data_IF_110777629053
#
_entry.id   IF_110777629053
#
_cell.length_a   1.000
_cell.length_b   1.000
_cell.length_c   1.000
_cell.angle_alpha   90.00
_cell.angle_beta   90.00
_cell.angle_gamma   90.00
#
_symmetry.space_group_name_H-M   'P 1'
#
loop_
_entity.id
_entity.type
_entity.pdbx_description
1 polymer ?
#
# COMPACT_ATOMS: atom_id res chain seq x y z
N UNK A 1 27.51 10.96 23.14
CA UNK A 1 26.41 10.36 22.88
C UNK A 1 26.96 9.60 21.80
N UNK A 2 27.25 8.12 22.12
CA UNK A 2 27.68 7.19 20.94
C UNK A 2 26.35 7.43 19.87
N UNK A 3 27.03 6.98 18.63
CA UNK A 3 26.53 7.05 16.91
C UNK A 3 25.90 6.21 16.88
N UNK A 4 25.88 4.74 17.53
CA UNK A 4 25.57 3.77 17.33
C UNK A 4 24.16 3.50 17.53
N UNK A 5 23.46 2.80 16.79
CA UNK A 5 21.94 2.20 16.69
C UNK A 5 22.24 1.07 17.90
N UNK A 6 20.98 1.89 18.86
CA UNK A 6 21.08 0.82 20.38
C UNK A 6 19.61 -0.10 20.45
N UNK A 7 19.30 -0.82 20.10
CA UNK A 7 18.38 -1.79 20.17
C UNK A 7 17.00 -1.42 21.57
N UNK A 8 17.46 -1.27 22.59
CA UNK A 8 16.84 -0.63 24.07
C UNK A 8 16.07 0.87 23.19
N UNK A 9 17.08 1.90 23.15
CA UNK A 9 16.35 2.79 22.72
C UNK A 9 15.66 2.90 21.76
N UNK A 10 15.65 2.00 20.95
CA UNK A 10 14.44 1.92 19.57
C UNK A 10 13.21 1.66 20.24
N UNK A 11 13.47 0.60 21.13
CA UNK A 11 12.17 -0.05 21.52
C UNK A 11 11.62 0.63 22.61
N UNK A 12 12.38 2.06 23.09
CA UNK A 12 11.64 2.92 24.21
C UNK A 12 10.84 4.06 23.28
N UNK A 13 11.71 4.40 22.17
CA UNK A 13 10.84 5.18 21.15
C UNK A 13 9.62 5.07 20.83
N UNK A 14 9.70 3.19 20.32
CA UNK A 14 8.66 2.97 19.77
C UNK A 14 7.32 2.49 20.61
N UNK A 15 7.14 1.92 22.19
CA UNK A 15 6.76 2.09 23.39
C UNK A 15 6.36 3.57 23.31
N UNK A 16 6.78 4.53 23.37
CA UNK A 16 6.46 5.77 23.40
C UNK A 16 5.63 6.51 22.17
N UNK A 17 5.48 6.04 20.92
CA UNK A 17 5.18 6.58 19.97
C UNK A 17 3.58 5.65 20.25
N UNK A 18 3.64 4.32 20.25
CA UNK A 18 2.51 3.74 20.94
C UNK A 18 1.18 4.12 21.52
N UNK A 19 2.56 4.38 23.13
CA UNK A 19 1.07 5.25 24.15
C UNK A 19 0.46 6.44 23.90
N UNK A 20 1.35 7.79 23.14
CA UNK A 20 1.24 8.91 22.45
C UNK A 20 0.23 8.92 21.60
N UNK A 21 0.52 7.83 20.52
CA UNK A 21 -0.69 7.99 19.34
C UNK A 21 -1.75 7.03 19.42
N UNK A 22 -1.79 5.88 21.16
CA UNK A 22 -3.12 5.41 20.46
C UNK A 22 -4.33 4.97 19.88
N UNK A 23 -4.87 6.40 20.80
CA UNK A 23 -6.36 6.89 20.35
C UNK A 23 -6.17 7.10 18.26
N UNK A 24 -5.27 7.97 18.04
CA UNK A 24 -5.09 8.00 16.38
C UNK A 24 -5.36 6.24 15.98
N UNK A 25 -4.33 5.38 16.14
CA UNK A 25 -4.54 4.25 16.15
C UNK A 25 -5.93 3.71 16.29
N UNK A 26 -6.58 3.47 17.26
CA UNK A 26 -7.67 2.85 17.69
C UNK A 26 -8.86 4.00 16.72
N UNK A 27 -8.95 5.41 15.87
CA UNK A 27 -9.74 5.65 15.48
C UNK A 27 -9.60 5.40 13.77
N UNK A 28 -8.23 4.78 13.34
CA UNK A 28 -7.90 4.08 12.11
C UNK A 28 -8.57 2.84 12.22
N UNK A 29 -8.53 2.33 12.97
CA UNK A 29 -9.50 0.93 13.20
C UNK A 29 -10.38 1.18 12.68
N UNK A 30 -11.07 1.76 13.64
CA UNK A 30 -12.78 1.69 13.86
C UNK A 30 -12.98 2.72 12.07
N UNK A 31 -12.35 3.51 11.87
CA UNK A 31 -12.36 4.60 10.75
C UNK A 31 -12.22 3.22 9.46
N UNK A 32 -11.63 2.52 9.56
CA UNK A 32 -11.44 1.13 8.33
C UNK A 32 -12.79 0.39 8.31
N UNK A 33 -13.15 -0.19 9.52
CA UNK A 33 -13.67 -1.06 9.83
C UNK A 33 -15.11 -0.91 9.41
N UNK A 34 -15.66 0.63 9.74
CA UNK A 34 -16.99 1.45 9.07
C UNK A 34 -16.52 1.43 8.16
N UNK A 35 -15.93 2.08 6.96
CA UNK A 35 -16.07 2.25 5.84
C UNK A 35 -16.06 0.56 5.30
N UNK A 36 -15.34 -0.88 5.55
CA UNK A 36 -15.17 -2.14 4.76
C UNK A 36 -17.14 -2.22 5.08
N UNK A 37 -17.37 -2.34 6.71
CA UNK A 37 -19.22 -2.27 6.67
C UNK A 37 -19.96 -1.76 5.76
N UNK A 38 -19.76 0.11 5.38
CA UNK A 38 -20.59 0.12 4.41
C UNK A 38 -20.97 0.09 3.21
N UNK A 39 -19.19 -0.60 2.56
CA UNK A 39 -19.02 -1.38 1.38
C UNK A 39 -19.86 -2.63 1.50
N UNK A 40 -19.59 -2.92 2.42
CA UNK A 40 -20.34 -4.75 2.18
C UNK A 40 -21.98 -4.31 2.35
N UNK A 41 -22.70 -3.60 3.29
CA UNK A 41 -23.82 -3.21 2.63
C UNK A 41 -24.22 -2.72 0.87
N UNK A 42 -23.68 -1.74 0.80
CA UNK A 42 -23.97 -1.44 -0.33
C UNK A 42 -24.04 -2.77 -1.14
N UNK A 43 -22.87 -3.57 -1.45
CA UNK A 43 -22.97 -4.66 -1.89
C UNK A 43 -24.09 -5.67 -2.19
N UNK A 44 -24.80 -5.92 -0.97
CA UNK A 44 -25.79 -6.93 -0.07
C UNK A 44 -27.11 -5.88 -0.67
N UNK A 45 -26.68 -4.72 -0.76
CA UNK A 45 -28.15 -4.00 -1.40
C UNK A 45 -27.83 -4.59 -2.80
N UNK A 46 -26.99 -4.29 -3.23
CA UNK A 46 -27.17 -3.93 -4.75
C UNK A 46 -27.21 -5.30 -5.80
N UNK A 47 -26.92 -6.60 -5.02
CA UNK A 47 -26.50 -7.39 -5.48
C UNK A 47 -27.75 -8.44 -6.15
N UNK A 48 -28.54 -8.38 -5.04
CA UNK A 48 -30.57 -8.81 -5.46
C UNK A 48 -30.94 -8.50 -6.40
N UNK A 49 -30.84 -7.05 -6.81
CA UNK A 49 -31.21 -6.35 -7.24
C UNK A 49 -31.00 -6.74 -8.92
N UNK A 50 -29.79 -6.80 -9.39
CA UNK A 50 -28.80 -7.37 -10.72
C UNK A 50 -28.82 -8.52 -10.90
N UNK A 51 -29.89 -9.69 -10.31
CA UNK A 51 -29.71 -10.75 -10.48
C UNK A 51 -30.49 -11.48 -12.09
N UNK A 52 -31.07 -10.16 -12.76
CA UNK A 52 -32.12 -10.21 -14.16
C UNK A 52 -31.19 -9.62 -15.37
N UNK A 53 -29.72 -9.72 -14.98
CA UNK A 53 -29.18 -9.00 -16.16
C UNK A 53 -28.11 -9.99 -16.31
N UNK A 54 -27.51 -10.77 -15.64
CA UNK A 54 -26.57 -12.11 -15.50
C UNK A 54 -26.37 -13.28 -15.63
N UNK A 55 -27.16 -14.19 -16.10
CA UNK A 55 -27.07 -15.64 -15.95
C UNK A 55 -26.04 -16.43 -15.45
N UNK A 56 -25.03 -15.94 -14.81
CA UNK A 56 -24.27 -16.70 -13.93
C UNK A 56 -24.03 -17.12 -12.68
N UNK A 57 -23.53 -17.80 -11.77
CA UNK A 57 -23.19 -18.03 -10.62
C UNK A 57 -23.17 -17.02 -9.72
N UNK A 58 -24.64 -16.37 -9.09
CA UNK A 58 -23.96 -14.83 -8.06
C UNK A 58 -23.14 -14.51 -6.98
N UNK A 59 -22.82 -16.27 -6.57
CA UNK A 59 -22.02 -16.27 -5.48
C UNK A 59 -20.49 -15.97 -5.83
N UNK A 60 -19.97 -16.17 -6.61
CA UNK A 60 -19.21 -16.19 -7.16
C UNK A 60 -18.49 -14.18 -7.58
N UNK A 61 -19.42 -13.93 -8.41
CA UNK A 61 -19.46 -12.60 -8.52
C UNK A 61 -19.35 -11.64 -7.93
N UNK A 62 -20.39 -11.73 -6.30
CA UNK A 62 -20.11 -11.26 -5.73
C UNK A 62 -18.62 -11.16 -4.88
N UNK A 63 -18.40 -12.36 -4.62
CA UNK A 63 -16.96 -12.48 -4.05
C UNK A 63 -15.79 -12.03 -4.97
N UNK A 64 -15.82 -12.10 -5.97
CA UNK A 64 -14.57 -11.53 -6.76
C UNK A 64 -14.80 -9.80 -6.70
N UNK A 65 -16.01 -9.40 -6.47
CA UNK A 65 -15.89 -8.10 -6.41
C UNK A 65 -15.81 -7.62 -5.41
N UNK A 66 -16.13 -7.88 -4.28
CA UNK A 66 -15.56 -7.50 -2.88
C UNK A 66 -14.52 -7.76 -2.22
N UNK A 67 -14.26 -8.78 -2.97
CA UNK A 67 -12.50 -9.06 -2.81
C UNK A 67 -11.59 -7.88 -3.56
N UNK A 68 -11.87 -7.28 -5.01
CA UNK A 68 -10.83 -6.67 -5.75
C UNK A 68 -11.40 -4.42 -4.67
N UNK A 69 -12.77 -4.83 -4.38
CA UNK A 69 -13.34 -3.24 -3.90
C UNK A 69 -12.38 -3.55 -2.19
N UNK A 70 -12.57 -4.86 -1.62
CA UNK A 70 -11.73 -5.00 -0.34
C UNK A 70 -9.91 -4.37 -0.83
N UNK A 71 -9.43 -4.60 -1.46
CA UNK A 71 -7.87 -4.95 -1.85
C UNK A 71 -7.73 -3.37 -2.04
N UNK A 72 -8.95 -2.49 -2.80
CA UNK A 72 -8.39 -1.04 -3.52
C UNK A 72 -7.97 -0.41 -2.39
N UNK A 73 -9.46 -0.70 -1.01
CA UNK A 73 -9.55 0.36 0.32
C UNK A 73 -8.27 0.00 0.69
N UNK A 74 -7.85 -1.27 0.70
CA UNK A 74 -6.56 -1.62 1.81
C UNK A 74 -5.39 -1.05 1.26
N UNK A 75 -5.33 -0.99 0.07
CA UNK A 75 -4.27 -0.32 -0.70
C UNK A 75 -4.32 1.22 -0.44
N UNK A 76 -5.07 1.60 -0.43
CA UNK A 76 -5.14 3.05 -0.36
C UNK A 76 -5.11 3.38 0.97
N UNK A 77 -5.59 2.85 2.01
CA UNK A 77 -5.13 2.74 3.15
C UNK A 77 -3.94 2.88 3.57
N UNK A 78 -3.08 2.05 2.82
CA UNK A 78 -1.71 1.83 3.01
C UNK A 78 -0.71 2.87 2.10
N UNK A 79 -1.27 3.59 1.70
CA UNK A 79 -1.09 4.65 1.28
C UNK A 79 -0.85 5.93 2.06
N UNK A 80 -2.20 5.97 1.79
CA UNK A 80 -2.04 7.18 3.22
C UNK A 80 -1.81 7.26 4.25
N UNK A 81 -1.56 5.68 4.98
CA UNK A 81 -0.81 5.55 6.17
C UNK A 81 0.65 5.95 5.99
N UNK A 82 1.79 6.04 4.97
CA UNK A 82 2.92 6.57 4.49
C UNK A 82 3.19 7.67 4.46
N UNK A 83 2.01 8.76 4.06
CA UNK A 83 1.78 10.17 3.74
C UNK A 83 1.91 10.64 4.81
N UNK A 84 1.44 10.06 6.46
CA UNK A 84 1.25 10.14 8.06
C UNK A 84 2.29 10.11 8.71
N UNK A 85 3.13 9.59 7.94
CA UNK A 85 4.80 8.98 9.14
C UNK A 85 4.63 10.33 9.89
N UNK A 86 4.63 11.33 9.63
CA UNK A 86 4.99 12.59 10.59
C UNK A 86 3.97 13.46 10.86
N UNK A 87 2.41 12.72 10.68
CA UNK A 87 1.39 13.53 11.33
C UNK A 87 1.65 14.09 13.18
N UNK A 88 2.20 13.46 13.84
CA UNK A 88 2.31 13.70 14.96
C UNK A 88 3.22 14.55 15.06
N UNK A 89 3.86 15.08 14.07
CA UNK A 89 4.85 16.56 14.35
C UNK A 89 4.40 17.49 13.52
N UNK A 90 3.05 17.63 13.35
CA UNK A 90 2.09 18.95 12.84
C UNK A 90 1.99 19.82 14.04
N UNK A 91 1.93 19.94 14.82
CA UNK A 91 1.66 21.04 16.37
C UNK A 91 3.44 21.02 16.86
N UNK A 92 3.66 22.37 16.91
CA UNK A 92 4.96 22.51 17.45
C UNK A 92 5.69 21.84 18.76
N UNK A 93 4.71 21.74 19.88
CA UNK A 93 4.79 20.91 21.24
C UNK A 93 4.76 19.41 20.74
N UNK A 94 4.41 18.80 19.81
CA UNK A 94 4.48 17.51 19.44
C UNK A 94 5.79 17.27 18.97
N UNK A 95 6.00 18.20 17.59
CA UNK A 95 7.86 18.22 17.22
C UNK A 95 8.70 18.50 18.55
N UNK A 96 8.32 19.35 19.39
CA UNK A 96 9.52 19.16 20.40
C UNK A 96 9.84 18.22 21.02
N UNK A 97 8.52 17.70 21.80
CA UNK A 97 8.35 16.54 22.59
C UNK A 97 9.29 15.06 21.74
N UNK A 98 8.72 15.45 20.62
CA UNK A 98 9.54 14.22 19.67
C UNK A 98 10.44 14.20 18.99
N UNK A 99 11.59 15.37 19.05
CA UNK A 99 13.07 15.84 18.64
C UNK A 99 13.64 15.48 19.95
N UNK A 100 12.97 15.89 21.29
CA UNK A 100 13.60 15.72 22.69
C UNK A 100 13.90 14.68 23.16
N UNK A 101 13.49 13.61 22.80
CA UNK A 101 13.86 12.12 22.97
C UNK A 101 15.23 11.64 22.62
N UNK A 102 15.48 11.18 24.06
CA UNK A 102 17.15 10.85 24.24
C UNK A 102 17.63 9.41 23.17
N UNK A 103 17.33 9.69 21.73
CA UNK A 103 17.79 8.83 20.77
C UNK A 103 18.24 9.27 19.61
N UNK A 104 19.02 8.61 18.80
CA UNK A 104 19.19 9.00 17.68
C UNK A 104 18.45 9.36 16.45
N UNK A 105 18.81 9.92 15.87
CA UNK A 105 17.61 10.43 14.14
C UNK A 105 17.56 8.96 13.77
N UNK A 106 18.34 7.94 13.47
CA UNK A 106 17.86 6.85 12.85
C UNK A 106 16.99 6.02 13.60
N UNK A 107 17.26 5.96 15.12
CA UNK A 107 16.72 5.33 15.73
C UNK A 107 14.87 5.42 15.81
N UNK A 108 14.93 7.45 15.77
CA UNK A 108 13.61 7.67 15.63
C UNK A 108 12.70 7.38 13.88
N UNK A 109 13.46 7.46 12.96
CA UNK A 109 13.01 7.59 11.81
C UNK A 109 12.55 6.26 11.76
N UNK A 110 13.64 4.87 12.03
CA UNK A 110 13.02 3.73 12.31
C UNK A 110 12.26 3.29 12.67
N UNK A 111 12.01 3.77 13.86
CA UNK A 111 10.64 3.73 14.72
C UNK A 111 9.10 3.88 14.05
N UNK A 112 9.20 5.22 13.16
CA UNK A 112 8.17 5.87 12.35
C UNK A 112 8.18 5.09 11.14
N UNK A 113 9.12 4.68 10.71
CA UNK A 113 8.72 4.23 9.40
C UNK A 113 8.33 2.58 9.84
N UNK A 114 8.81 1.97 10.66
CA UNK A 114 7.90 0.95 11.44
C UNK A 114 7.08 0.51 11.58
N UNK A 115 6.22 1.75 12.41
CA UNK A 115 4.76 1.72 12.94
C UNK A 115 3.79 1.92 11.82
N UNK A 116 4.21 2.82 10.68
CA UNK A 116 3.46 2.99 9.44
C UNK A 116 3.96 2.17 8.73
N UNK A 117 4.60 1.21 8.32
CA UNK A 117 4.88 -0.10 7.85
C UNK A 117 3.95 -1.38 8.12
N UNK A 118 4.76 -1.76 9.40
CA UNK A 118 3.90 -2.77 9.81
C UNK A 118 2.90 -2.42 11.07
N UNK A 119 2.58 -1.12 11.43
CA UNK A 119 1.24 -1.05 12.25
C UNK A 119 0.52 -0.39 11.37
N UNK A 120 0.35 -0.23 9.78
CA UNK A 120 -0.60 -0.08 9.06
C UNK A 120 -1.51 -1.89 9.11
N UNK A 121 -0.21 -2.37 8.37
CA UNK A 121 -0.84 -4.01 8.29
C UNK A 121 -1.36 -4.37 9.25
N UNK A 122 -1.09 -4.20 10.57
CA UNK A 122 -1.78 -4.33 11.83
C UNK A 122 -2.80 -3.89 11.52
N UNK A 123 -3.70 -2.87 11.49
CA UNK A 123 -4.75 -2.01 11.59
C UNK A 123 -5.80 -2.67 10.21
N UNK A 124 -4.74 -2.99 8.98
CA UNK A 124 -5.89 -3.75 8.08
C UNK A 124 -6.18 -4.62 8.34
N UNK A 125 -5.31 -5.97 9.04
CA UNK A 125 -5.75 -7.02 9.29
C UNK A 125 -6.84 -7.02 10.37
N UNK A 126 -6.54 -6.39 11.44
CA UNK A 126 -7.63 -5.72 12.76
C UNK A 126 -8.71 -5.44 12.05
N UNK A 127 -8.94 -4.14 10.96
CA UNK A 127 -10.26 -3.77 11.00
C UNK A 127 -10.84 -4.69 9.72
N UNK A 128 -10.14 -5.54 8.92
CA UNK A 128 -11.01 -6.36 7.97
C UNK A 128 -11.45 -7.92 8.99
N UNK A 129 -10.88 -8.08 9.89
CA UNK A 129 -11.54 -9.31 10.83
C UNK A 129 -12.61 -8.88 11.62
N UNK A 130 -12.80 -7.30 11.81
CA UNK A 130 -13.98 -6.51 12.36
C UNK A 130 -15.49 -6.45 11.47
N UNK A 131 -14.76 -6.04 10.38
CA UNK A 131 -15.49 -5.64 9.05
C UNK A 131 -16.40 -7.16 8.41
N UNK A 132 -15.47 -8.11 8.18
CA UNK A 132 -16.01 -9.45 7.59
C UNK A 132 -17.07 -10.09 8.79
N UNK A 133 -16.70 -10.02 10.10
CA UNK A 133 -17.60 -11.00 10.95
C UNK A 133 -18.72 -9.64 11.56
N UNK A 134 -18.94 -8.57 11.02
CA UNK A 134 -20.39 -7.36 10.83
C UNK A 134 -20.89 -8.20 9.79
N UNK A 135 -20.08 -8.32 8.85
CA UNK A 135 -20.84 -8.56 7.61
C UNK A 135 -21.16 -9.52 7.23
N UNK A 136 -20.61 -10.80 7.50
CA UNK A 136 -21.24 -12.33 7.92
C UNK A 136 -22.58 -11.78 8.87
N UNK A 137 -22.69 -11.68 9.99
CA UNK A 137 -23.63 -11.17 10.72
C UNK A 137 -25.08 -10.32 9.74
N UNK A 138 -24.81 -9.72 8.79
CA UNK A 138 -25.69 -8.50 8.27
C UNK A 138 -25.97 -9.80 6.73
N UNK A 139 -26.04 -10.51 6.80
CA UNK A 139 -26.17 -11.46 5.34
C UNK A 139 -26.91 -12.16 5.84
N UNK A 140 -26.88 -12.85 6.74
CA UNK A 140 -28.53 -13.69 7.83
C UNK A 140 -29.79 -12.73 7.59
N UNK A 141 -29.71 -11.20 7.24
CA UNK A 141 -30.85 -10.74 7.19
C UNK A 141 -31.08 -9.95 6.16
N UNK A 142 -30.17 -9.65 4.97
CA UNK A 142 -30.24 -8.70 3.88
C UNK A 142 -30.40 -10.10 2.69
N UNK A 143 -29.83 -11.07 2.78
CA UNK A 143 -29.55 -12.10 1.63
C UNK A 143 -29.87 -13.61 1.86
N UNK A 144 -31.49 -13.82 2.29
CA UNK A 144 -31.47 -15.45 2.84
C UNK A 144 -31.02 -16.28 1.69
N UNK A 145 -29.93 -17.04 2.16
CA UNK A 145 -29.39 -18.32 1.29
C UNK A 145 -27.98 -18.24 0.87
N UNK A 146 -27.74 -17.05 0.94
CA UNK A 146 -26.53 -16.88 1.09
C UNK A 146 -25.27 -16.18 1.62
N UNK A 147 -24.44 -17.36 2.36
CA UNK A 147 -23.58 -16.53 4.06
C UNK A 147 -22.23 -16.84 3.43
N UNK A 148 -21.43 -15.58 3.02
CA UNK A 148 -19.93 -16.09 2.62
C UNK A 148 -18.92 -15.01 3.49
N UNK A 149 -17.68 -15.58 3.95
CA UNK A 149 -16.99 -14.81 4.36
C UNK A 149 -16.32 -14.12 3.79
N UNK A 150 -16.00 -12.90 3.70
CA UNK A 150 -14.79 -12.23 2.67
C UNK A 150 -13.51 -12.67 2.64
N UNK A 151 -13.29 -13.14 4.27
CA UNK A 151 -12.04 -13.97 4.62
C UNK A 151 -11.62 -14.93 3.72
N UNK A 152 -12.79 -15.82 3.85
CA UNK A 152 -13.08 -17.10 3.36
C UNK A 152 -12.53 -17.63 2.04
N UNK A 153 -13.44 -16.37 1.27
CA UNK A 153 -13.62 -16.51 0.10
C UNK A 153 -11.60 -15.54 -0.70
N UNK A 154 -11.45 -14.62 0.17
CA UNK A 154 -9.96 -14.11 -0.50
C UNK A 154 -8.88 -15.54 -0.18
N UNK A 155 -9.04 -16.34 0.66
CA UNK A 155 -8.36 -17.07 1.29
C UNK A 155 -8.08 -18.39 0.15
N UNK A 156 -10.06 -19.11 -0.50
CA UNK A 156 -9.43 -20.14 -1.36
C UNK A 156 -9.40 -19.53 -2.87
N UNK A 157 -9.70 -18.14 -2.63
CA UNK A 157 -8.58 -17.78 -4.19
C UNK A 157 -7.53 -17.78 -4.47
N UNK A 158 -6.83 -17.12 -2.98
CA UNK A 158 -5.49 -17.41 -2.68
C UNK A 158 -4.99 -18.78 -2.87
N UNK A 159 -5.23 -19.76 -2.27
CA UNK A 159 -4.99 -21.41 -2.43
C UNK A 159 -5.16 -21.76 -3.66
N UNK A 160 -6.38 -21.58 -4.57
CA UNK A 160 -6.68 -22.34 -5.83
C UNK A 160 -5.09 -21.63 -6.83
N UNK A 161 -5.00 -20.20 -6.51
CA UNK A 161 -4.23 -19.13 -7.79
C UNK A 161 -2.31 -20.23 -7.04
N UNK A 162 -2.49 -20.84 -6.04
CA UNK A 162 -1.37 -21.29 -5.98
C UNK A 162 -1.15 -22.91 -5.77
N UNK A 163 -2.24 -23.71 -5.84
CA UNK A 163 -2.19 -24.59 -6.19
C UNK A 163 -2.75 -25.20 -7.88
N UNK A 164 -3.33 -24.25 -8.33
CA UNK A 164 -3.61 -24.46 -9.91
C UNK A 164 -2.44 -23.94 -11.23
N UNK A 165 -1.34 -24.15 -10.41
CA UNK A 165 -0.05 -24.70 -11.04
C UNK A 165 0.01 -25.74 -11.92
N UNK A 166 -1.13 -26.19 -11.86
CA UNK A 166 -1.45 -27.37 -13.06
C UNK A 166 -0.76 -28.04 -13.92
N UNK A 167 -0.35 -29.10 -14.16
CA UNK A 167 -0.11 -29.74 -15.12
C UNK A 167 0.05 -29.48 -16.92
N UNK A 168 -0.43 -28.51 -16.88
CA UNK A 168 -0.59 -28.00 -18.60
C UNK A 168 0.40 -27.36 -18.85
N UNK A 169 1.06 -27.74 -19.88
CA UNK A 169 2.58 -26.91 -20.18
C UNK A 169 2.43 -25.76 -20.60
N UNK A 170 1.38 -25.72 -20.94
CA UNK A 170 1.02 -24.14 -21.82
C UNK A 170 0.62 -22.80 -20.63
N UNK A 171 0.65 -24.00 -19.20
CA UNK A 171 0.18 -22.77 -17.69
C UNK A 171 1.99 -22.90 -16.84
N UNK A 172 2.66 -23.58 -17.60
CA UNK A 172 4.33 -23.23 -17.27
C UNK A 172 4.75 -22.33 -17.06
N UNK A 173 4.51 -22.21 -18.97
CA UNK A 173 4.66 -20.65 -19.78
C UNK A 173 4.17 -19.61 -18.88
N UNK A 174 2.50 -19.73 -18.60
CA UNK A 174 1.68 -18.61 -17.95
C UNK A 174 2.55 -18.53 -16.89
N UNK A 175 2.95 -19.45 -16.09
CA UNK A 175 3.03 -19.78 -14.73
C UNK A 175 4.51 -18.57 -14.63
N UNK A 176 5.89 -18.60 -15.71
CA UNK A 176 7.26 -17.57 -15.85
C UNK A 176 6.16 -16.45 -15.95
N UNK A 177 4.71 -16.45 -16.53
CA UNK A 177 4.78 -14.93 -16.81
C UNK A 177 3.90 -14.26 -15.62
N UNK A 178 3.51 -14.95 -14.84
CA UNK A 178 2.59 -14.74 -13.93
C UNK A 178 3.61 -14.26 -12.44
N UNK A 179 5.25 -15.15 -12.33
CA UNK A 179 6.39 -14.70 -11.66
C UNK A 179 6.89 -13.23 -12.18
N UNK A 180 6.89 -13.18 -13.60
CA UNK A 180 7.49 -11.77 -14.06
C UNK A 180 7.07 -10.32 -13.28
N UNK A 181 5.43 -11.14 -13.97
CA UNK A 181 4.24 -9.54 -13.73
C UNK A 181 4.69 -9.58 -11.80
N UNK A 182 4.57 -10.96 -11.03
CA UNK A 182 4.27 -10.69 -9.69
C UNK A 182 5.60 -9.78 -9.45
N UNK A 183 7.34 -10.13 -9.54
CA UNK A 183 8.15 -9.19 -9.48
C UNK A 183 7.95 -7.92 -10.19
N UNK A 184 7.61 -7.70 -10.87
CA UNK A 184 7.53 -6.51 -11.54
C UNK A 184 6.47 -5.23 -10.45
N UNK A 185 5.58 -5.75 -10.06
CA UNK A 185 4.79 -5.46 -9.46
C UNK A 185 4.45 -4.96 -8.33
N UNK A 186 5.21 -6.23 -7.84
CA UNK A 186 5.64 -5.66 -6.34
C UNK A 186 6.99 -4.78 -6.07
N UNK A 187 8.13 -4.55 -6.76
CA UNK A 187 8.70 -3.96 -6.66
C UNK A 187 8.14 -2.53 -7.16
N UNK A 188 6.88 -2.10 -7.89
CA UNK A 188 6.65 -1.01 -8.69
C UNK A 188 5.78 -0.02 -7.10
N UNK A 189 4.68 -1.37 -6.24
CA UNK A 189 3.87 -1.12 -4.74
C UNK A 189 5.32 -0.73 -3.81
N UNK A 190 6.50 -1.24 -3.49
CA UNK A 190 7.55 -0.40 -2.91
C UNK A 190 7.70 0.03 -3.31
N UNK A 191 8.25 0.87 -4.68
CA UNK A 191 8.59 2.05 -5.32
C UNK A 191 7.85 3.46 -4.63
N UNK A 192 6.29 3.00 -5.29
CA UNK A 192 4.91 3.77 -4.78
C UNK A 192 4.72 3.97 -3.57
N UNK A 193 5.03 3.48 -2.30
CA UNK A 193 4.83 3.52 -1.00
C UNK A 193 6.33 4.42 -0.86
N UNK A 194 7.51 4.36 -1.02
CA UNK A 194 8.53 4.89 -0.33
C UNK A 194 8.39 6.35 -1.36
N UNK A 195 7.56 6.54 -1.96
CA UNK A 195 7.89 7.99 -2.68
C UNK A 195 6.42 8.62 -1.66
N UNK A 196 5.64 8.06 -1.61
CA UNK A 196 4.22 8.50 -0.73
C UNK A 196 4.92 8.79 0.57
N UNK A 197 5.86 8.25 1.27
CA UNK A 197 6.80 8.41 2.56
C UNK A 197 7.41 9.41 2.31
N UNK A 198 7.92 9.92 1.09
CA UNK A 198 8.83 10.70 0.82
C UNK A 198 8.41 11.98 0.82
N UNK A 199 6.85 11.88 0.18
CA UNK A 199 5.99 13.56 0.22
C UNK A 199 4.98 13.21 1.85
N UNK A 200 4.96 12.41 2.38
CA UNK A 200 4.82 12.65 4.02
C UNK A 200 5.69 13.64 4.79
N UNK A 201 7.12 13.03 4.30
CA UNK A 201 8.48 13.96 5.05
C UNK A 201 8.56 15.21 4.78
N UNK A 202 8.32 15.60 3.61
CA UNK A 202 8.48 17.05 2.11
C UNK A 202 7.57 17.69 3.08
N UNK A 203 5.89 17.32 2.66
CA UNK A 203 4.80 17.91 3.00
C UNK A 203 4.33 18.13 4.33
N UNK A 204 4.21 19.43 4.68
CA UNK A 204 4.03 19.33 6.39
C UNK A 204 2.49 19.58 6.64
N UNK A 205 1.80 20.30 5.67
CA UNK A 205 0.30 20.82 5.20
C UNK A 205 -0.41 20.38 4.47
N UNK A 206 -1.51 19.30 5.03
CA UNK A 206 -2.23 18.58 3.61
C UNK A 206 -1.35 17.55 2.78
N UNK A 207 -0.21 16.80 3.54
CA UNK A 207 1.08 16.08 2.82
C UNK A 207 0.12 14.44 2.05
N UNK A 208 -1.46 14.50 1.91
CA UNK A 208 -2.04 13.49 1.57
C UNK A 208 -2.89 13.89 -0.11
N UNK A 209 -3.09 15.42 -0.14
CA UNK A 209 -3.22 16.09 -0.67
C UNK A 209 -2.26 16.45 -1.64
N UNK A 210 -0.92 17.10 -1.44
CA UNK A 210 0.07 17.45 -2.19
C UNK A 210 1.14 16.24 -3.04
N UNK A 211 1.07 14.72 -2.19
CA UNK A 211 1.86 13.86 -2.28
C UNK A 211 0.80 13.16 -3.37
N UNK A 212 -0.07 13.10 -3.61
CA UNK A 212 -1.19 12.50 -4.64
C UNK A 212 -1.03 13.75 -5.69
N UNK A 213 -1.02 15.21 -5.86
CA UNK A 213 -0.89 15.78 -7.10
C UNK A 213 0.22 15.81 -8.01
N UNK A 214 1.74 15.49 -6.27
CA UNK A 214 2.87 15.30 -7.21
C UNK A 214 3.01 14.31 -7.78
N UNK A 215 2.36 13.15 -7.44
CA UNK A 215 2.29 11.82 -7.99
C UNK A 215 1.54 12.12 -9.36
N UNK A 216 0.65 12.55 -9.55
CA UNK A 216 0.11 12.77 -10.90
C UNK A 216 0.81 13.50 -12.02
N UNK A 217 1.50 14.56 -11.72
CA UNK A 217 2.11 15.41 -12.23
C UNK A 217 3.50 14.53 -12.88
N UNK A 218 3.73 14.00 -11.85
CA UNK A 218 5.24 12.90 -12.08
C UNK A 218 4.69 11.91 -13.26
N UNK A 219 3.46 11.00 -12.64
CA UNK A 219 2.96 10.08 -13.84
C UNK A 219 2.31 10.95 -15.08
N UNK A 220 2.26 12.29 -15.30
CA UNK A 220 1.91 13.12 -16.67
C UNK A 220 3.26 12.99 -17.08
N UNK A 221 4.28 13.67 -16.80
CA UNK A 221 5.18 13.73 -17.52
C UNK A 221 6.19 12.53 -17.43
N UNK A 222 6.09 11.64 -16.94
CA UNK A 222 6.53 10.07 -17.33
C UNK A 222 5.93 9.46 -18.62
N UNK A 223 4.67 9.73 -18.48
CA UNK A 223 3.98 8.91 -19.27
C UNK A 223 4.13 9.98 -20.94
N UNK A 224 4.29 11.32 -21.05
CA UNK A 224 4.24 12.11 -21.73
C UNK A 224 5.92 11.52 -22.69
N UNK A 225 6.64 11.65 -21.78
CA UNK A 225 8.08 11.39 -22.09
C UNK A 225 8.31 9.64 -22.41
N UNK A 226 7.50 8.73 -22.29
CA UNK A 226 7.43 7.42 -22.93
C UNK A 226 6.77 7.22 -24.29
N UNK A 227 5.62 8.32 -24.41
CA UNK A 227 4.96 8.73 -25.67
C UNK A 227 5.92 9.21 -26.63
N UNK A 228 6.91 9.99 -26.37
CA UNK A 228 7.85 10.49 -27.58
C UNK A 228 9.27 9.87 -27.03
N UNK A 229 9.30 8.56 -26.25
CA UNK A 229 10.37 7.86 -27.01
C UNK A 229 9.41 6.72 -27.13
N UNK A 230 8.39 6.65 -27.31
CA UNK A 230 7.53 5.51 -28.58
C UNK A 230 7.64 5.94 -30.52
N UNK A 231 7.46 7.18 -30.22
CA UNK A 231 7.52 7.90 -31.65
C UNK A 231 8.86 7.67 -32.19
N UNK A 232 9.65 8.04 -31.43
CA UNK A 232 11.70 7.47 -32.18
C UNK A 232 11.78 6.09 -32.45
N UNK A 233 10.72 5.13 -31.89
CA UNK A 233 11.22 3.61 -31.85
C UNK A 233 12.33 3.46 -30.74
N UNK A 234 12.43 4.09 -29.83
CA UNK A 234 12.73 3.80 -29.06
C UNK A 234 12.70 2.11 -28.24
N UNK A 235 11.03 1.76 -28.21
CA UNK A 235 10.32 0.73 -27.90
C UNK A 235 10.64 -0.27 -29.03
N UNK A 236 10.54 -0.43 -30.09
CA UNK A 236 10.40 -1.58 -31.17
C UNK A 236 11.86 -2.20 -31.11
N UNK A 237 12.52 -1.90 -30.50
CA UNK A 237 13.17 -3.02 -29.86
C UNK A 237 12.91 -4.56 -29.14
N UNK A 238 12.15 -3.58 -28.02
CA UNK A 238 11.68 -4.05 -26.87
C UNK A 238 10.42 -5.49 -27.45
N UNK A 239 9.47 -5.02 -28.73
CA UNK A 239 8.79 -5.53 -29.05
C UNK A 239 9.27 -6.67 -29.97
N UNK A 240 10.74 -6.41 -30.30
CA UNK A 240 10.96 -7.76 -30.77
C UNK A 240 11.29 -8.96 -29.71
N UNK A 241 12.39 -8.54 -28.93
CA UNK A 241 12.83 -9.13 -28.40
C UNK A 241 11.86 -9.96 -27.15
N UNK A 242 10.82 -9.60 -27.02
CA UNK A 242 9.64 -10.47 -26.12
C UNK A 242 8.76 -10.97 -26.86
N UNK A 243 9.10 -11.15 -28.04
CA UNK A 243 8.01 -12.25 -28.78
C UNK A 243 8.79 -13.47 -29.10
N UNK A 244 9.75 -13.53 -28.86
CA UNK A 244 10.84 -14.92 -29.81
C UNK A 244 11.00 -16.00 -28.49
N UNK A 245 11.15 -15.19 -27.10
CA UNK A 245 12.18 -16.10 -26.35
C UNK A 245 11.24 -16.25 -24.90
N UNK A 246 11.23 -16.88 -24.00
CA UNK A 246 10.44 -16.66 -22.55
C UNK A 246 11.83 -16.22 -21.52
N UNK A 247 13.08 -16.39 -22.20
CA UNK A 247 14.15 -15.98 -20.99
C UNK A 247 14.29 -15.07 -21.52
N UNK A 248 13.99 -13.37 -22.05
CA UNK A 248 14.33 -12.42 -22.33
C UNK A 248 13.26 -11.44 -21.13
N UNK A 249 11.69 -12.17 -21.35
CA UNK A 249 11.04 -11.48 -20.66
C UNK A 249 11.48 -11.22 -18.96
N UNK A 250 11.38 -12.31 -18.49
CA UNK A 250 12.64 -12.75 -17.21
C UNK A 250 13.71 -11.19 -17.22
N UNK A 251 14.47 -11.12 -17.73
CA UNK A 251 15.67 -10.48 -18.03
C UNK A 251 14.84 -8.58 -17.63
N UNK A 252 13.98 -8.60 -18.81
CA UNK A 252 13.65 -7.44 -19.22
C UNK A 252 12.62 -7.21 -17.47
N UNK A 253 11.64 -8.08 -16.63
CA UNK A 253 11.56 -8.12 -15.77
C UNK A 253 12.24 -7.83 -14.51
N UNK A 254 13.02 -8.45 -14.73
CA UNK A 254 14.48 -8.77 -13.35
C UNK A 254 15.18 -6.61 -13.56
N UNK A 255 15.45 -6.40 -15.09
CA UNK A 255 15.74 -5.17 -15.16
C UNK A 255 15.37 -3.90 -14.27
N UNK A 256 13.34 -4.11 -14.71
CA UNK A 256 12.21 -2.82 -14.26
C UNK A 256 12.36 -3.05 -12.88
N UNK A 257 12.70 -4.24 -12.21
CA UNK A 257 12.33 -4.47 -10.75
C UNK A 257 13.62 -3.76 -10.06
N UNK A 258 14.59 -3.76 -10.42
CA UNK A 258 15.89 -3.28 -10.08
C UNK A 258 15.90 -1.85 -10.03
N UNK A 259 15.46 -1.11 -11.38
CA UNK A 259 15.23 0.33 -11.37
C UNK A 259 14.62 0.75 -10.22
N UNK A 260 13.05 0.00 -9.99
CA UNK A 260 12.06 0.26 -9.32
C UNK A 260 12.41 0.43 -7.93
N UNK A 261 13.24 -0.83 -7.39
CA UNK A 261 13.74 -0.96 -5.98
C UNK A 261 14.99 0.28 -5.78
N UNK A 262 16.15 0.60 -7.02
CA UNK A 262 16.95 1.62 -6.51
C UNK A 262 16.18 2.63 -6.27
N UNK A 263 15.05 3.62 -7.27
CA UNK A 263 14.24 4.36 -7.05
C UNK A 263 13.70 4.27 -5.62
N UNK A 264 12.51 3.11 -4.90
CA UNK A 264 12.67 3.30 -3.63
C UNK A 264 13.56 3.23 -2.34
N UNK A 265 14.62 3.07 -2.99
CA UNK A 265 15.71 3.63 -2.12
C UNK A 265 16.13 4.39 -1.94
N UNK A 266 16.02 5.51 -3.27
CA UNK A 266 16.68 6.85 -3.30
C UNK A 266 15.81 7.44 -2.42
N UNK A 267 14.40 7.30 -2.71
CA UNK A 267 13.29 8.39 -2.22
C UNK A 267 13.50 7.88 0.04
N UNK A 268 13.83 6.65 0.00
CA UNK A 268 13.67 6.15 1.47
C UNK A 268 15.06 6.87 2.31
N UNK A 269 16.50 7.38 1.09
CA UNK A 269 17.52 7.62 1.89
C UNK A 269 17.03 9.53 1.62
N UNK A 270 16.19 10.11 0.58
CA UNK A 270 15.85 11.21 0.65
C UNK A 270 15.10 11.44 1.75
N UNK A 271 14.10 10.82 2.40
CA UNK A 271 12.98 11.03 3.48
C UNK A 271 13.87 10.83 4.48
N UNK A 272 14.50 9.53 4.88
CA UNK A 272 15.85 9.98 5.98
C UNK A 272 16.63 11.51 6.48
N UNK A 273 16.79 11.95 4.71
CA UNK A 273 18.12 13.24 4.95
C UNK A 273 17.16 14.32 4.88
N UNK A 274 15.74 14.62 4.37
CA UNK A 274 15.23 15.62 5.28
C UNK A 274 14.59 15.90 6.35
N UNK A 275 14.21 14.36 6.34
CA UNK A 275 13.65 14.29 8.60
C UNK A 275 15.18 14.87 9.57
N UNK A 276 16.47 14.37 8.90
CA UNK A 276 17.74 15.12 10.12
C UNK A 276 17.65 17.01 9.80
N UNK A 277 17.53 16.90 8.90
CA UNK A 277 17.18 18.58 8.42
C UNK A 277 16.19 19.17 8.87
N UNK A 278 14.93 18.22 9.92
CA UNK A 278 13.90 19.04 10.08
C UNK A 278 14.33 19.76 11.07
N UNK A 279 13.80 21.26 11.65
CA UNK A 279 13.70 22.42 12.26
C UNK A 279 13.26 22.80 12.94
N UNK A 280 12.72 22.49 14.75
CA UNK A 280 11.78 22.77 15.19
C UNK A 280 10.73 24.40 15.03
N UNK A 281 11.49 25.29 14.73
CA UNK A 281 10.94 26.64 14.24
C UNK A 281 10.27 26.50 13.03
N UNK A 282 10.00 25.63 11.93
CA UNK A 282 9.51 26.35 10.91
C UNK A 282 8.13 26.34 10.64
N UNK A 283 8.08 27.86 9.77
CA UNK A 283 6.43 27.86 10.13
C UNK A 283 5.67 27.70 8.26
N UNK A 284 7.18 27.15 7.37
CA UNK A 284 6.78 26.71 5.98
C UNK A 284 6.42 25.31 5.74
N UNK A 285 5.61 25.54 4.39
CA UNK A 285 4.24 24.50 3.78
C UNK A 285 5.52 23.49 4.07
N UNK A 286 6.56 23.79 3.87
CA UNK A 286 8.03 22.26 3.24
C UNK A 286 8.82 22.43 4.72
N UNK A 287 8.86 21.19 4.54
CA UNK A 287 10.33 20.51 5.64
C UNK A 287 11.48 21.16 5.07
N UNK A 288 11.88 21.99 4.99
CA UNK A 288 13.43 22.29 4.85
C UNK A 288 14.07 23.20 5.83
#
# INVERSE_FOLDING_TARGET
MNKTFDLHRFRMVLRWDLLTNWKSYFCSIAGLAIGIIMLSISMLYTFPHSHYIVGGDLGNYYEDSMTGFLATILIAFFFVSACNIFSNTKTKLQRESFLMLPANNLEKYAARFLMMSVGSILIMVIATLIGDFVQFILSFFMTPGYHASIIGSSLSQIYEAATNTGDNPICILAGQCEIEAALVGWSFLIMIYSFTLLGGTFFRKQPIILTAVSGIIIYMIVGYCGSKLEEWGAFDFYTHLNHDNPGTSLCIAIFWSVVFLALAAFSLWASYKLFTRMQVICNKWINI
#
